data_IF_455416904902
#
_entry.id   IF_455416904902
#
_cell.length_a   1.000
_cell.length_b   1.000
_cell.length_c   1.000
_cell.angle_alpha   90.00
_cell.angle_beta   90.00
_cell.angle_gamma   90.00
#
_symmetry.space_group_name_H-M   'P 1'
#
loop_
_entity.id
_entity.type
_entity.pdbx_description
1 polymer ?
#
# COMPACT_ATOMS: atom_id res chain seq x y z
N UNK A 1 7.55 -20.65 2.63
CA UNK A 1 7.00 -19.36 2.57
C UNK A 1 6.54 -18.58 3.68
N UNK A 2 7.32 -18.37 4.63
CA UNK A 2 6.78 -17.77 6.11
C UNK A 2 7.13 -16.19 6.12
N UNK A 3 6.54 -15.46 6.08
CA UNK A 3 6.37 -13.95 6.08
C UNK A 3 6.63 -14.01 7.83
N UNK A 4 7.79 -14.07 8.48
CA UNK A 4 7.56 -13.12 10.09
C UNK A 4 8.73 -12.19 10.14
N UNK A 5 7.91 -11.11 10.45
CA UNK A 5 7.91 -9.72 11.14
C UNK A 5 7.42 -8.78 11.04
N UNK A 6 6.26 -8.81 12.43
CA UNK A 6 5.49 -7.89 12.78
C UNK A 6 6.04 -7.05 13.99
N UNK A 7 7.33 -6.68 13.20
CA UNK A 7 7.74 -5.42 13.58
C UNK A 7 7.04 -4.19 14.66
N UNK A 8 6.72 -4.36 16.02
CA UNK A 8 6.81 -2.96 16.66
C UNK A 8 5.15 -2.42 16.28
N UNK A 9 4.10 -2.83 16.68
CA UNK A 9 3.13 -1.90 17.33
C UNK A 9 3.23 -1.10 18.48
N UNK A 10 3.42 0.35 17.94
CA UNK A 10 3.18 1.69 19.05
C UNK A 10 4.10 2.28 19.42
N UNK A 11 4.52 3.60 19.55
CA UNK A 11 4.86 4.38 20.53
C UNK A 11 4.41 5.82 19.51
N UNK A 12 3.87 6.36 19.46
CA UNK A 12 3.45 7.83 19.22
C UNK A 12 4.15 8.68 19.74
N UNK A 13 5.46 9.15 19.41
CA UNK A 13 5.39 10.29 20.81
C UNK A 13 5.77 11.80 19.55
N UNK A 14 4.64 12.47 20.31
CA UNK A 14 4.58 14.23 20.24
C UNK A 14 5.83 14.84 20.15
N UNK A 15 6.84 14.89 18.94
CA UNK A 15 7.77 16.22 18.52
C UNK A 15 8.28 15.71 17.34
N UNK A 16 7.81 17.09 16.53
CA UNK A 16 8.36 16.70 14.98
C UNK A 16 10.03 17.01 14.90
N UNK A 17 10.43 15.74 14.97
CA UNK A 17 11.64 15.84 14.00
C UNK A 17 11.81 14.22 13.63
N UNK A 18 11.57 14.44 12.52
CA UNK A 18 11.48 12.78 11.41
C UNK A 18 13.02 12.56 11.73
N UNK A 19 13.41 12.41 12.85
CA UNK A 19 14.84 11.07 12.32
C UNK A 19 14.26 9.87 12.41
N UNK A 20 15.26 9.10 11.40
CA UNK A 20 14.61 7.74 11.08
C UNK A 20 14.57 7.21 9.82
N UNK A 21 15.28 6.93 8.67
CA UNK A 21 14.76 6.16 7.70
C UNK A 21 14.30 4.93 7.53
N UNK A 22 14.02 4.47 9.45
CA UNK A 22 13.08 3.21 9.36
C UNK A 22 11.87 3.20 9.90
N UNK A 23 11.56 4.79 10.39
CA UNK A 23 10.03 5.02 10.52
C UNK A 23 9.29 5.51 10.23
N UNK A 24 10.27 6.33 8.81
CA UNK A 24 9.63 6.55 7.55
C UNK A 24 8.74 5.48 6.44
N UNK A 25 10.15 4.60 6.73
CA UNK A 25 9.42 3.22 6.11
C UNK A 25 8.53 2.71 6.08
N UNK A 26 7.88 2.95 7.56
CA UNK A 26 6.16 2.07 7.79
C UNK A 26 5.23 3.22 7.48
N UNK A 27 5.74 4.58 7.67
CA UNK A 27 4.22 5.32 7.26
C UNK A 27 3.82 5.65 5.92
N UNK A 28 4.62 5.14 4.89
CA UNK A 28 4.49 5.56 3.23
C UNK A 28 3.42 3.99 2.91
N UNK A 29 3.53 2.81 3.76
CA UNK A 29 2.16 1.91 3.80
C UNK A 29 0.96 2.06 4.30
N UNK A 30 1.30 2.51 5.44
CA UNK A 30 0.51 3.13 6.15
C UNK A 30 -1.18 3.73 5.20
N UNK A 31 -2.07 2.68 5.96
CA UNK A 31 -3.94 3.01 5.39
C UNK A 31 -4.35 4.04 5.64
N UNK A 32 -4.96 5.23 5.71
CA UNK A 32 -5.33 6.85 6.10
C UNK A 32 -6.46 6.48 7.10
N UNK A 33 -6.62 5.47 7.52
CA UNK A 33 -7.81 5.84 8.54
C UNK A 33 -6.72 5.45 9.96
N UNK A 34 -5.66 4.60 10.03
CA UNK A 34 -4.26 4.54 10.63
C UNK A 34 -4.06 5.57 11.36
N UNK A 35 -4.07 6.36 10.28
CA UNK A 35 -3.01 7.53 10.68
C UNK A 35 -4.27 8.42 11.54
N UNK A 36 -5.34 8.06 11.74
CA UNK A 36 -6.42 8.43 12.46
C UNK A 36 -6.49 7.84 13.60
N UNK A 37 -5.86 7.41 14.33
CA UNK A 37 -6.18 6.47 15.88
C UNK A 37 -6.52 5.11 15.41
N UNK A 38 -6.77 4.80 14.05
CA UNK A 38 -7.74 3.31 14.27
C UNK A 38 -6.68 2.30 14.50
N UNK A 39 -7.16 1.01 15.07
CA UNK A 39 -6.24 -0.26 15.35
C UNK A 39 -6.16 -0.78 13.30
N UNK A 40 -5.02 -1.38 13.45
CA UNK A 40 -4.33 -2.39 12.08
C UNK A 40 -5.95 -3.28 12.19
N UNK A 41 -6.09 -3.46 10.77
CA UNK A 41 -6.83 -4.37 10.62
C UNK A 41 -7.16 -4.88 9.13
N UNK A 42 -7.47 -6.31 8.76
CA UNK A 42 -7.53 -6.97 8.24
C UNK A 42 -7.60 -5.59 6.42
N UNK A 43 -8.04 -4.93 6.71
CA UNK A 43 -8.91 -3.59 5.68
C UNK A 43 -7.29 -2.74 5.36
N UNK A 44 -6.87 -2.26 6.32
CA UNK A 44 -5.20 -1.52 6.42
C UNK A 44 -4.36 -2.27 5.60
N UNK A 45 -3.91 -4.06 6.34
CA UNK A 45 -3.08 -4.56 5.65
C UNK A 45 -3.99 -4.95 3.92
N UNK A 46 -4.86 -5.05 3.63
CA UNK A 46 -5.10 -5.01 2.10
C UNK A 46 -4.65 -3.53 1.41
N UNK A 47 -4.60 -2.34 1.90
CA UNK A 47 -3.74 -1.36 1.79
C UNK A 47 -2.35 -1.06 1.80
N UNK A 48 -1.75 -1.65 2.76
CA UNK A 48 -0.27 -1.65 2.39
C UNK A 48 0.08 -2.88 1.37
N UNK A 49 -0.70 -4.19 1.30
CA UNK A 49 -0.29 -4.80 0.17
C UNK A 49 -0.31 -3.88 -1.18
N UNK A 50 -1.41 -3.18 -1.43
CA UNK A 50 -1.61 -2.37 -2.45
C UNK A 50 -0.48 -1.89 -3.30
N UNK A 51 0.30 -1.14 -2.18
CA UNK A 51 1.51 -0.12 -1.93
C UNK A 51 2.47 -1.35 -2.16
N UNK A 52 2.98 -2.15 -1.64
CA UNK A 52 3.96 -3.09 -1.71
C UNK A 52 3.77 -3.70 -3.07
N UNK A 53 2.80 -4.21 -3.64
CA UNK A 53 2.27 -4.33 -5.42
C UNK A 53 2.41 -3.42 -5.89
N UNK A 54 2.36 -2.20 -5.71
CA UNK A 54 2.50 -1.37 -6.75
C UNK A 54 3.94 -0.91 -6.90
N UNK A 55 4.98 -1.42 -5.89
CA UNK A 55 6.63 -1.02 -5.54
C UNK A 55 7.49 -2.20 -6.53
N UNK A 56 6.72 -3.56 -6.11
CA UNK A 56 7.21 -4.42 -7.15
C UNK A 56 7.17 -4.45 -8.37
N UNK A 57 6.09 -4.09 -9.12
CA UNK A 57 6.30 -4.17 -10.12
C UNK A 57 6.34 -2.71 -10.86
N UNK A 58 6.87 -1.52 -10.26
CA UNK A 58 7.64 -0.57 -10.51
C UNK A 58 8.84 -0.61 -10.47
N UNK A 59 9.95 -0.04 -11.23
CA UNK A 59 11.65 0.35 -11.20
C UNK A 59 11.66 1.88 -10.32
N UNK A 60 12.18 1.77 -9.67
CA UNK A 60 12.73 3.28 -8.90
C UNK A 60 14.33 3.39 -9.05
N UNK A 61 14.77 4.46 -9.38
CA UNK A 61 16.38 5.13 -9.69
C UNK A 61 16.17 5.25 -8.82
N UNK A 62 15.97 5.98 -7.57
CA UNK A 62 16.19 6.07 -6.33
C UNK A 62 15.32 6.24 -5.25
N UNK A 63 15.44 6.55 -4.00
CA UNK A 63 14.43 6.29 -3.08
C UNK A 63 13.83 7.60 -2.92
N UNK A 64 13.76 8.88 -3.50
CA UNK A 64 13.15 9.90 -3.77
C UNK A 64 12.32 9.94 -4.26
N UNK A 65 12.26 9.31 -5.63
CA UNK A 65 11.84 8.71 -6.69
C UNK A 65 10.30 7.78 -6.35
N UNK A 66 10.94 7.10 -5.55
CA UNK A 66 10.18 6.02 -5.17
C UNK A 66 9.14 6.60 -3.89
N UNK A 67 9.64 7.20 -3.40
CA UNK A 67 8.50 8.29 -2.19
C UNK A 67 7.67 8.76 -2.84
N UNK A 68 8.33 9.69 -4.13
CA UNK A 68 7.30 10.67 -4.72
C UNK A 68 6.52 9.92 -5.72
N UNK A 69 6.44 9.19 -6.23
CA UNK A 69 5.82 7.91 -7.18
C UNK A 69 4.49 7.39 -6.46
N UNK A 70 5.07 6.75 -4.88
CA UNK A 70 3.85 6.59 -3.94
C UNK A 70 2.96 7.34 -3.25
N UNK A 71 3.17 8.83 -3.46
CA UNK A 71 2.42 9.84 -3.22
C UNK A 71 1.82 9.94 -4.26
N UNK A 72 2.04 9.98 -5.41
CA UNK A 72 1.43 10.36 -6.44
C UNK A 72 0.11 9.31 -6.72
N UNK A 73 0.77 8.23 -6.44
CA UNK A 73 -0.39 6.70 -6.29
C UNK A 73 -1.43 7.06 -5.44
N UNK A 74 -1.19 7.13 -4.13
CA UNK A 74 -2.12 7.87 -3.02
C UNK A 74 -2.91 8.79 -3.07
N UNK A 75 -2.37 10.13 -4.17
CA UNK A 75 -3.28 11.04 -4.51
C UNK A 75 -4.23 11.10 -5.81
N UNK A 76 -4.04 9.72 -6.26
CA UNK A 76 -5.07 9.63 -7.58
C UNK A 76 -4.07 9.84 -8.67
N UNK A 77 -2.88 10.63 -8.33
CA UNK A 77 -2.51 11.20 -9.69
C UNK A 77 -1.85 10.71 -10.46
N UNK A 78 -0.91 9.39 -10.15
CA UNK A 78 -0.67 8.35 -10.81
C UNK A 78 -1.13 7.73 -12.46
N UNK A 79 -1.44 7.67 -13.28
CA UNK A 79 -1.12 6.92 -14.49
C UNK A 79 -1.07 5.59 -14.72
N UNK A 80 -1.79 4.53 -15.25
CA UNK A 80 -1.77 3.29 -15.47
C UNK A 80 -0.34 3.04 -16.53
N UNK A 81 0.06 3.88 -16.67
CA UNK A 81 1.35 3.08 -17.56
C UNK A 81 2.42 2.28 -17.07
N UNK A 82 2.51 1.37 -18.15
CA UNK A 82 3.01 -0.01 -18.19
C UNK A 82 2.16 -0.84 -17.33
N UNK A 83 0.66 -0.76 -16.90
CA UNK A 83 -0.16 -1.52 -16.36
C UNK A 83 -1.10 -2.14 -17.12
N UNK A 84 -1.59 -3.46 -16.82
CA UNK A 84 -3.12 -3.75 -17.60
C UNK A 84 -4.05 -3.05 -17.10
N UNK A 85 -5.05 -2.42 -17.57
CA UNK A 85 -6.04 -1.90 -17.70
C UNK A 85 -6.93 -2.41 -15.76
N UNK A 86 -6.66 -3.77 -15.90
CA UNK A 86 -7.44 -4.47 -15.06
C UNK A 86 -6.48 -5.08 -13.61
N UNK A 87 -5.30 -4.90 -13.96
CA UNK A 87 -4.11 -4.56 -12.77
C UNK A 87 -4.60 -3.29 -12.14
N UNK A 88 -4.52 -2.74 -12.59
CA UNK A 88 -4.65 -1.36 -12.04
C UNK A 88 -5.89 -1.10 -11.35
N UNK A 89 -6.42 -1.14 -11.84
CA UNK A 89 -8.17 -1.16 -11.35
C UNK A 89 -7.74 -1.68 -9.92
N UNK A 90 -7.61 -3.45 -10.57
CA UNK A 90 -7.39 -4.09 -8.76
C UNK A 90 -6.41 -3.53 -7.77
N UNK A 91 -5.43 -2.85 -8.13
CA UNK A 91 -4.43 -2.00 -7.69
C UNK A 91 -5.39 -0.54 -6.64
N UNK A 92 -5.94 0.17 -7.62
CA UNK A 92 -6.70 1.35 -6.76
C UNK A 92 -8.01 1.29 -6.15
N UNK A 93 -8.51 -0.62 -6.24
CA UNK A 93 -9.61 -0.50 -5.18
C UNK A 93 -8.94 -1.35 -3.91
N UNK A 94 -7.85 -1.61 -4.11
CA UNK A 94 -7.04 -1.61 -2.79
C UNK A 94 -7.05 -0.83 -1.83
N UNK A 95 -6.59 0.40 -2.92
CA UNK A 95 -6.15 1.86 -2.20
C UNK A 95 -7.04 2.63 -1.95
N UNK A 96 -8.25 2.26 -1.98
CA UNK A 96 -9.56 3.14 -1.32
C UNK A 96 -9.42 3.74 0.03
N UNK A 97 -10.18 5.02 -0.23
CA UNK A 97 -10.05 6.06 1.29
C UNK A 97 -11.02 5.24 2.30
N UNK A 98 -11.81 4.48 1.53
CA UNK A 98 -12.95 3.68 2.63
C UNK A 98 -12.51 2.23 2.23
N UNK A 99 -12.38 1.88 3.51
CA UNK A 99 -11.87 0.64 3.63
C UNK A 99 -12.69 -0.61 3.87
N UNK A 100 -14.32 -0.07 3.83
CA UNK A 100 -15.01 -0.99 3.97
C UNK A 100 -14.96 -1.18 1.93
N UNK A 101 -14.67 -0.56 1.10
CA UNK A 101 -14.63 -0.61 -0.83
C UNK A 101 -13.32 -1.62 -0.94
N UNK A 102 -12.25 -1.59 -0.37
CA UNK A 102 -11.78 -2.76 -0.28
C UNK A 102 -11.66 -4.04 -0.53
N UNK A 103 -11.73 -4.96 -1.44
CA UNK A 103 -11.99 -6.05 -1.40
C UNK A 103 -10.92 -6.56 -0.29
N UNK A 104 -11.41 -8.52 -0.26
CA UNK A 104 -10.71 -9.08 0.89
C UNK A 104 -9.34 -9.70 -0.02
N UNK A 105 -8.59 -10.26 0.98
CA UNK A 105 -7.47 -11.04 -0.13
C UNK A 105 -8.45 -12.55 -0.86
N UNK A 106 -9.30 -12.65 -0.38
CA UNK A 106 -9.94 -14.14 -1.13
C UNK A 106 -10.42 -13.59 -2.60
N UNK A 107 -11.26 -12.16 -2.39
CA UNK A 107 -11.49 -11.85 -3.42
C UNK A 107 -10.26 -10.67 -4.55
N UNK A 108 -9.57 -10.59 -4.04
CA UNK A 108 -8.20 -10.13 -4.64
C UNK A 108 -7.64 -11.92 -5.60
N UNK A 109 -7.62 -12.94 -5.05
CA UNK A 109 -7.07 -13.96 -5.35
C UNK A 109 -7.92 -14.71 -6.30
N UNK A 110 -9.52 -14.44 -6.02
CA UNK A 110 -10.34 -15.01 -7.33
C UNK A 110 -9.99 -13.99 -8.69
N UNK A 111 -10.08 -12.75 -8.28
CA UNK A 111 -9.71 -12.13 -9.58
C UNK A 111 -8.79 -12.31 -10.63
N UNK A 112 -7.35 -12.63 -9.49
CA UNK A 112 -5.89 -12.82 -10.02
C UNK A 112 -5.96 -14.39 -10.79
N UNK A 113 -6.98 -15.10 -9.95
CA UNK A 113 -7.02 -16.45 -10.43
C UNK A 113 -7.86 -16.64 -11.74
N UNK A 114 -8.78 -16.04 -11.31
CA UNK A 114 -9.74 -15.87 -12.74
C UNK A 114 -9.44 -15.29 -14.11
N UNK A 115 -7.94 -14.60 -14.18
CA UNK A 115 -7.22 -13.89 -15.44
C UNK A 115 -5.86 -14.54 -15.59
N UNK A 116 -6.08 -15.83 -14.94
CA UNK A 116 -4.78 -16.46 -15.23
C UNK A 116 -4.33 -16.71 -16.85
N UNK A 117 -4.19 -15.93 -17.71
CA UNK A 117 -3.39 -16.13 -18.90
C UNK A 117 -2.14 -14.57 -18.73
N UNK A 118 -1.61 -14.53 -17.85
CA UNK A 118 -0.21 -13.28 -17.92
C UNK A 118 1.30 -14.20 -17.93
#
# INVERSE_FOLDING_TARGET
MKIGDFGLAGVLNAEGVFETSASLGNLIYMAPEIKKDSLASKKSDIYSLGIIWFEIFSDFESISERYREIQNLKMNTKDAAGWSKNLWSLLMSMLDENPSERPSAERILAVLQAKGDY
#
